data_IF_440554663840
#
_entry.id   IF_440554663840
#
_cell.length_a   1.000
_cell.length_b   1.000
_cell.length_c   1.000
_cell.angle_alpha   90.00
_cell.angle_beta   90.00
_cell.angle_gamma   90.00
#
_symmetry.space_group_name_H-M   'P 1'
#
loop_
_entity.id
_entity.type
_entity.pdbx_description
1 polymer ?
#
# COMPACT_ATOMS: atom_id res chain seq x y z
N UNK A 1 23.04 -19.81 12.37
CA UNK A 1 21.61 -18.81 12.17
C UNK A 1 21.58 -17.70 11.29
N UNK A 2 20.45 -17.83 10.77
CA UNK A 2 20.71 -16.92 9.70
C UNK A 2 19.56 -15.85 9.85
N UNK A 3 20.18 -14.38 10.22
CA UNK A 3 19.32 -13.17 9.83
C UNK A 3 18.83 -13.28 8.62
N UNK A 4 17.33 -12.85 8.35
CA UNK A 4 17.27 -12.98 7.03
C UNK A 4 15.63 -11.99 7.53
N UNK A 5 16.11 -10.96 8.00
CA UNK A 5 15.44 -9.79 6.98
C UNK A 5 15.68 -8.36 8.21
N UNK A 6 16.19 -7.62 7.20
CA UNK A 6 16.34 -6.29 7.60
C UNK A 6 14.95 -5.16 7.61
N UNK A 7 14.18 -6.43 7.88
CA UNK A 7 12.56 -5.46 7.27
C UNK A 7 11.40 -6.19 8.34
N UNK A 8 10.67 -5.35 9.04
CA UNK A 8 9.35 -6.05 9.89
C UNK A 8 8.75 -6.64 8.98
N UNK A 9 7.91 -7.48 9.04
CA UNK A 9 6.30 -7.65 8.71
C UNK A 9 5.89 -7.50 7.47
N UNK A 10 5.66 -6.00 8.80
CA UNK A 10 4.65 -5.08 8.10
C UNK A 10 5.30 -4.14 6.36
N UNK A 11 6.78 -3.96 6.63
CA UNK A 11 7.61 -3.70 5.64
C UNK A 11 7.83 -4.74 4.92
N UNK A 12 8.22 -5.68 4.99
CA UNK A 12 8.21 -6.76 4.25
C UNK A 12 6.76 -6.91 2.95
N UNK A 13 5.23 -7.08 3.58
CA UNK A 13 4.35 -7.42 3.28
C UNK A 13 3.69 -5.85 2.05
N UNK A 14 4.51 -4.88 2.71
CA UNK A 14 4.10 -3.59 1.85
C UNK A 14 4.76 -3.73 0.62
N UNK A 15 6.32 -3.56 0.93
CA UNK A 15 7.43 -4.09 -0.32
C UNK A 15 6.80 -4.96 -1.65
N UNK A 16 6.54 -6.36 -1.17
CA UNK A 16 5.60 -6.93 -2.03
C UNK A 16 4.36 -6.80 -3.03
N UNK A 17 3.75 -6.19 -1.86
CA UNK A 17 2.68 -5.66 -2.83
C UNK A 17 2.60 -4.40 -3.31
N UNK A 18 3.57 -3.28 -3.50
CA UNK A 18 4.06 -2.57 -3.89
C UNK A 18 4.77 -2.84 -5.52
N UNK A 19 5.16 -4.45 -5.54
CA UNK A 19 5.56 -4.46 -6.69
C UNK A 19 4.83 -5.66 -7.58
N UNK A 20 3.76 -6.06 -6.75
CA UNK A 20 2.16 -6.54 -7.60
C UNK A 20 1.24 -5.67 -7.77
N UNK A 21 1.51 -4.11 -7.65
CA UNK A 21 0.41 -3.13 -7.73
C UNK A 21 -0.31 -3.42 -7.29
N UNK A 22 -0.77 -3.81 -5.61
CA UNK A 22 -1.93 -3.95 -5.20
C UNK A 22 -2.86 -3.12 -4.86
N UNK A 23 -4.21 -3.25 -4.66
CA UNK A 23 -5.03 -2.73 -4.05
C UNK A 23 -4.55 -2.37 -2.54
N UNK A 24 -5.34 -1.95 -1.52
CA UNK A 24 -4.80 -1.22 -0.84
C UNK A 24 -5.49 -2.55 0.46
N UNK A 25 -6.62 -2.92 -0.10
CA UNK A 25 -7.24 -4.16 0.82
C UNK A 25 -6.59 -5.20 0.58
N UNK A 26 -6.10 -5.55 -0.19
CA UNK A 26 -5.06 -7.08 -0.80
C UNK A 26 -3.86 -6.98 0.34
N UNK A 27 -3.44 -5.47 0.42
CA UNK A 27 -1.83 -5.37 1.47
C UNK A 27 -2.70 -5.88 2.79
N UNK A 28 -4.10 -5.70 3.27
CA UNK A 28 -4.37 -6.25 4.46
C UNK A 28 -4.58 -7.94 4.21
N UNK A 29 -5.32 -8.09 3.46
CA UNK A 29 -5.88 -9.25 3.35
C UNK A 29 -4.28 -10.39 3.30
N UNK A 30 -3.41 -10.32 2.61
CA UNK A 30 -2.11 -10.96 2.51
C UNK A 30 -1.38 -10.81 4.05
N UNK A 31 -1.23 -9.51 4.74
CA UNK A 31 -0.57 -9.33 6.11
C UNK A 31 -0.54 -9.90 6.89
N UNK A 32 -2.34 -10.39 7.00
CA UNK A 32 -3.22 -11.16 8.19
C UNK A 32 -3.43 -12.12 7.62
N UNK A 33 -3.28 -12.75 6.72
CA UNK A 33 -3.51 -14.08 6.07
C UNK A 33 -5.14 -14.36 5.82
N UNK A 34 -6.46 -13.47 6.12
CA UNK A 34 -7.46 -13.48 5.97
C UNK A 34 -8.21 -13.21 4.83
N UNK A 35 -9.40 -13.91 5.12
CA UNK A 35 -10.54 -13.50 4.16
C UNK A 35 -11.34 -12.56 4.77
N UNK A 36 -11.13 -11.99 5.96
CA UNK A 36 -12.22 -11.17 7.28
C UNK A 36 -11.54 -9.64 7.43
N UNK A 37 -12.73 -9.01 6.70
CA UNK A 37 -12.15 -7.32 6.82
C UNK A 37 -12.04 -6.60 8.04
N UNK A 38 -13.05 -7.66 9.36
CA UNK A 38 -12.82 -7.03 10.47
C UNK A 38 -11.26 -7.63 11.06
N UNK A 39 -11.02 -8.10 10.73
CA UNK A 39 -9.35 -9.02 10.81
C UNK A 39 -8.47 -7.45 10.47
N UNK A 40 -8.89 -7.38 8.86
CA UNK A 40 -8.00 -6.50 7.91
C UNK A 40 -7.84 -5.19 8.67
N UNK A 41 -9.05 -4.81 9.23
CA UNK A 41 -8.82 -3.49 9.57
C UNK A 41 -8.00 -3.15 10.82
N UNK A 42 -7.39 -4.12 11.67
CA UNK A 42 -6.77 -3.67 12.82
C UNK A 42 -5.16 -3.63 12.28
N UNK A 43 -5.18 -3.80 10.83
CA UNK A 43 -3.46 -3.65 10.31
C UNK A 43 -3.73 -2.11 9.45
N UNK A 44 -4.92 -1.57 9.66
CA UNK A 44 -5.15 -0.14 8.55
C UNK A 44 -4.53 0.82 9.43
N UNK A 45 -4.11 1.16 10.93
CA UNK A 45 -3.32 2.31 11.10
C UNK A 45 -1.88 2.04 10.96
N UNK A 46 -1.14 0.78 11.10
CA UNK A 46 0.19 0.19 10.95
C UNK A 46 0.54 0.99 9.49
N UNK A 47 -0.60 0.14 8.69
CA UNK A 47 -0.15 0.44 7.07
C UNK A 47 -0.54 2.08 6.20
N UNK A 48 -0.79 2.47 7.09
CA UNK A 48 -1.14 3.88 6.63
C UNK A 48 0.02 4.80 7.20
N UNK A 49 0.62 4.52 8.14
CA UNK A 49 1.52 5.19 8.69
C UNK A 49 3.11 5.07 7.81
N UNK A 50 3.30 3.51 8.27
CA UNK A 50 3.95 2.86 6.84
C UNK A 50 4.02 3.67 5.28
N UNK A 51 3.11 3.59 4.88
CA UNK A 51 2.56 4.38 3.27
C UNK A 51 2.93 5.44 3.42
N UNK A 52 2.36 6.26 4.50
CA UNK A 52 2.95 8.21 4.26
C UNK A 52 4.20 8.11 4.79
N UNK A 53 5.01 7.19 5.36
CA UNK A 53 6.22 7.76 5.54
C UNK A 53 6.81 7.28 4.70
N UNK A 54 6.52 5.88 3.70
CA UNK A 54 7.69 5.85 2.44
C UNK A 54 7.03 6.67 1.15
N UNK A 55 5.55 7.10 0.96
CA UNK A 55 4.97 7.93 0.16
C UNK A 55 6.14 9.53 0.23
N UNK A 56 6.15 9.89 1.46
CA UNK A 56 7.23 11.53 2.07
C UNK A 56 8.34 11.01 1.33
N UNK A 57 8.87 9.96 1.53
CA UNK A 57 10.09 9.41 1.45
C UNK A 57 10.34 9.33 -0.16
N UNK A 58 9.39 9.18 -0.74
CA UNK A 58 9.59 9.04 -2.59
C UNK A 58 9.83 7.59 -2.32
N UNK A 59 9.39 6.81 -1.75
CA UNK A 59 10.26 5.40 -2.28
C UNK A 59 8.91 4.56 -3.03
N UNK A 60 7.43 4.80 -2.91
CA UNK A 60 6.03 4.45 -2.90
C UNK A 60 5.43 5.90 -3.79
N UNK A 61 4.58 5.43 -4.32
CA UNK A 61 3.07 6.08 -4.84
C UNK A 61 1.88 5.42 -5.13
N UNK A 62 0.98 6.18 -5.02
CA UNK A 62 -0.84 6.15 -4.80
C UNK A 62 -0.86 6.16 -6.23
N UNK A 63 -2.35 5.38 -6.55
CA UNK A 63 -2.90 5.19 -7.98
C UNK A 63 -4.59 5.19 -7.77
N UNK A 64 -5.49 6.01 -7.90
CA UNK A 64 -6.73 6.19 -8.02
C UNK A 64 -7.52 5.71 -9.07
N UNK A 65 -8.04 5.04 -9.19
CA UNK A 65 -8.90 4.62 -10.42
C UNK A 65 -10.05 3.55 -10.20
N UNK A 66 -10.72 2.92 -11.23
CA UNK A 66 -11.46 1.65 -11.25
C UNK A 66 -10.97 0.59 -10.85
N UNK A 67 -10.90 0.07 -10.62
CA UNK A 67 -10.85 -1.64 -10.35
C UNK A 67 -10.05 -2.33 -11.55
N UNK A 68 -11.01 -2.21 -12.89
CA UNK A 68 -10.26 -2.30 -14.02
C UNK A 68 -10.95 -1.40 -15.14
N UNK A 69 -9.81 -1.11 -15.77
CA UNK A 69 -8.55 -1.43 -15.96
C UNK A 69 -7.62 -0.49 -14.81
N UNK A 70 -6.62 -1.51 -14.43
CA UNK A 70 -6.06 -1.39 -13.44
C UNK A 70 -5.61 0.21 -12.94
N UNK A 71 -5.83 1.10 -11.71
CA UNK A 71 -5.35 2.26 -11.45
C UNK A 71 -4.05 3.01 -11.78
N UNK A 72 -2.69 2.11 -11.64
CA UNK A 72 -1.34 2.09 -12.21
C UNK A 72 -1.50 2.27 -13.58
N UNK A 73 -2.25 1.58 -14.77
CA UNK A 73 -2.66 1.38 -15.91
C UNK A 73 -3.39 3.04 -16.32
N UNK A 74 -4.59 3.30 -16.01
CA UNK A 74 -5.66 4.22 -16.24
C UNK A 74 -6.20 4.66 -15.22
N UNK A 75 -5.64 4.78 -13.88
CA UNK A 75 -6.04 5.99 -13.29
C UNK A 75 -5.14 6.94 -13.19
N UNK A 76 -5.37 7.71 -12.04
CA UNK A 76 -4.74 8.86 -11.79
C UNK A 76 -3.52 8.51 -10.26
N UNK A 77 -2.10 9.19 -10.54
CA UNK A 77 -1.46 9.17 -9.61
C UNK A 77 -1.97 10.34 -8.61
N UNK A 78 -2.18 9.58 -7.27
CA UNK A 78 -2.53 10.93 -6.25
C UNK A 78 -1.47 11.65 -5.28
N UNK A 79 -1.78 12.82 -5.92
CA UNK A 79 -0.59 13.61 -5.45
C UNK A 79 -0.10 13.82 -3.96
N UNK A 80 0.89 13.89 -3.52
CA UNK A 80 1.55 13.38 -2.53
C UNK A 80 1.16 13.87 -1.51
N UNK A 81 0.95 15.26 -1.34
CA UNK A 81 -0.19 16.35 -0.41
C UNK A 81 -1.48 15.62 -0.07
N UNK A 82 -2.05 14.80 -0.86
CA UNK A 82 -3.27 14.04 -0.71
C UNK A 82 -3.25 13.09 -0.25
N UNK A 83 -1.85 11.89 0.04
CA UNK A 83 -1.58 10.97 0.28
C UNK A 83 -2.48 10.36 1.64
N UNK A 84 -2.49 11.79 2.65
CA UNK A 84 -2.76 11.12 4.27
C UNK A 84 -4.26 11.45 3.93
N UNK A 85 -4.98 12.14 3.00
CA UNK A 85 -6.40 12.48 3.08
C UNK A 85 -7.32 10.90 2.64
N UNK A 86 -6.41 10.22 1.32
CA UNK A 86 -6.64 9.18 0.86
C UNK A 86 -6.72 7.82 1.83
N UNK A 87 -5.88 7.94 2.54
CA UNK A 87 -5.08 6.64 3.64
C UNK A 87 -6.21 7.02 5.07
N UNK A 88 -7.17 7.86 5.26
CA UNK A 88 -7.46 8.03 6.49
C UNK A 88 -9.17 7.86 5.57
N UNK A 89 -8.87 7.86 4.50
CA UNK A 89 -10.16 7.40 4.07
C UNK A 89 -11.03 6.13 3.97
N UNK A 90 -12.14 5.67 4.69
CA UNK A 90 -12.01 3.86 5.22
C UNK A 90 -12.36 3.15 3.81
N UNK A 91 -13.20 3.99 2.88
CA UNK A 91 -13.55 3.39 1.79
C UNK A 91 -11.89 2.98 0.74
N UNK A 92 -10.97 3.24 1.02
CA UNK A 92 -9.59 3.39 0.47
C UNK A 92 -9.27 1.97 0.76
N UNK A 93 -9.89 1.36 1.91
CA UNK A 93 -9.26 0.34 2.32
C UNK A 93 -10.39 -1.13 1.90
N UNK A 94 -11.02 -0.77 1.78
CA UNK A 94 -12.21 -2.14 1.60
C UNK A 94 -12.33 -2.51 -0.31
N UNK A 95 -12.34 -3.82 -0.01
CA UNK A 95 -12.42 -4.81 -0.63
C UNK A 95 -14.37 -4.38 -1.01
N UNK A 96 -14.86 -4.16 -2.04
CA UNK A 96 -16.19 -3.82 -2.68
C UNK A 96 -16.50 -4.48 -3.67
N UNK A 97 -17.63 -5.03 -3.68
CA UNK A 97 -18.08 -6.04 -5.46
C UNK A 97 -18.18 -4.66 -6.60
N UNK A 98 -18.13 -3.56 -6.23
CA UNK A 98 -18.66 -2.26 -7.10
C UNK A 98 -17.59 -0.77 -6.44
N UNK A 99 -16.39 -0.95 -6.24
CA UNK A 99 -16.12 0.18 -5.81
C UNK A 99 -15.90 0.92 -6.47
N UNK A 100 -16.28 2.80 -6.49
CA UNK A 100 -16.32 3.86 -7.11
C UNK A 100 -14.80 4.08 -7.50
N UNK A 101 -14.00 3.68 -6.11
CA UNK A 101 -12.68 4.26 -6.91
C UNK A 101 -11.64 2.67 -5.60
N UNK A 102 -10.52 2.70 -6.55
CA UNK A 102 -9.49 1.63 -5.77
C UNK A 102 -8.60 2.37 -5.81
N UNK A 103 -7.72 1.78 -4.76
CA UNK A 103 -6.24 2.76 -4.50
C UNK A 103 -5.22 1.48 -4.29
N UNK A 104 -4.46 1.79 -5.64
CA UNK A 104 -3.28 0.72 -5.74
C UNK A 104 -1.85 1.40 -4.94
N UNK A 105 -1.23 0.67 -4.29
CA UNK A 105 0.35 1.12 -4.24
C UNK A 105 1.22 0.79 -5.26
N UNK A 106 2.28 1.51 -5.40
CA UNK A 106 3.51 0.88 -6.68
C UNK A 106 4.88 1.53 -6.02
N UNK A 107 6.04 1.14 -6.01
CA UNK A 107 7.33 1.27 -6.43
C UNK A 107 7.14 2.77 -6.89
N UNK A 108 7.91 3.92 -6.66
CA UNK A 108 8.42 4.69 -7.12
C UNK A 108 9.56 4.26 -8.05
N UNK A 109 10.52 5.80 -8.71
CA UNK A 109 11.76 5.64 -9.52
C UNK A 109 12.50 5.65 -8.84
N UNK A 110 12.44 5.92 -7.21
CA UNK A 110 13.57 5.79 -6.28
C UNK A 110 14.45 4.56 -6.23
N UNK A 111 15.62 4.00 -6.57
CA UNK A 111 16.18 2.72 -5.62
C UNK A 111 15.71 2.44 -4.47
N UNK A 112 14.90 1.50 -4.28
CA UNK A 112 14.39 0.81 -2.76
C UNK A 112 15.93 0.33 -2.17
N UNK A 113 17.40 0.11 -2.95
CA UNK A 113 18.39 -0.26 -2.30
C UNK A 113 18.61 0.93 -1.49
N UNK A 114 18.02 2.23 -1.47
CA UNK A 114 18.91 3.20 -0.65
C UNK A 114 17.75 3.41 0.68
N UNK A 115 16.41 2.53 0.47
CA UNK A 115 15.45 2.39 1.78
C UNK A 115 16.43 0.88 2.97
N UNK A 116 17.11 0.23 2.17
CA UNK A 116 18.04 -0.83 2.85
C UNK A 116 19.35 -0.36 3.59
N UNK A 117 20.26 0.98 3.25
CA UNK A 117 20.97 2.18 3.90
C UNK A 117 20.50 2.66 5.09
N UNK A 118 19.08 3.45 5.12
CA UNK A 118 19.16 4.40 5.91
C UNK A 118 17.65 4.52 6.73
N UNK A 119 17.30 2.73 7.41
CA UNK A 119 16.27 2.62 8.33
C UNK A 119 17.00 2.18 9.52
#
# INVERSE_FOLDING_TARGET
>A
MKEWSKWTEDEYCLLINCRELSPLWALLADRTQSSDPEVWATKIPAFTELIERWARLKFVQLYAGLEWPPPHVSGQKVPDDDVPAVLSDPESWQCLDNPTRVITVSLSERDFSELEEGM
#
